data_IF_436636943508
#
_entry.id   IF_436636943508
#
_cell.length_a   1.000
_cell.length_b   1.000
_cell.length_c   1.000
_cell.angle_alpha   90.00
_cell.angle_beta   90.00
_cell.angle_gamma   90.00
#
_symmetry.space_group_name_H-M   'P 1'
#
loop_
_entity.id
_entity.type
_entity.pdbx_description
1 polymer ?
#
# COMPACT_ATOMS: atom_id res chain seq x y z
N UNK A 1 -6.88 0.48 -13.24
CA UNK A 1 -7.55 -0.50 -12.40
C UNK A 1 -7.48 -0.31 -10.69
N UNK A 2 -8.63 -1.08 -10.90
CA UNK A 2 -8.73 -1.36 -9.29
C UNK A 2 -7.61 -2.08 -9.02
N UNK A 3 -7.20 -2.71 -7.54
CA UNK A 3 -6.68 -3.40 -6.93
C UNK A 3 -7.48 -4.83 -6.50
N UNK A 4 -7.20 -6.21 -7.40
CA UNK A 4 -8.47 -7.44 -7.24
C UNK A 4 -8.57 -7.22 -5.85
N UNK A 5 -7.56 -7.06 -4.84
CA UNK A 5 -8.45 -7.04 -3.01
C UNK A 5 -8.94 -6.16 -2.59
N UNK A 6 -8.92 -4.33 -3.52
CA UNK A 6 -9.70 -3.66 -2.89
C UNK A 6 -11.21 -4.03 -3.50
N UNK A 7 -10.87 -4.77 -4.66
CA UNK A 7 -12.67 -5.26 -5.72
C UNK A 7 -13.02 -6.40 -4.79
N UNK A 8 -12.07 -7.18 -4.15
CA UNK A 8 -12.64 -8.51 -3.00
C UNK A 8 -13.41 -7.74 -2.06
N UNK A 9 -12.78 -6.83 -1.59
CA UNK A 9 -13.11 -6.06 -0.62
C UNK A 9 -14.21 -5.32 -0.15
N UNK A 10 -14.46 -4.42 -1.88
CA UNK A 10 -15.31 -4.08 -2.22
C UNK A 10 -16.48 -4.68 -2.20
N UNK A 11 -16.68 -5.90 -3.03
CA UNK A 11 -18.10 -7.52 -3.16
C UNK A 11 -17.77 -7.86 -2.09
N UNK A 12 -16.96 -7.99 -0.88
CA UNK A 12 -17.41 -8.51 0.21
C UNK A 12 -18.12 -7.42 1.42
N UNK A 13 -17.89 -6.23 1.15
CA UNK A 13 -18.14 -5.12 2.12
C UNK A 13 -20.07 -5.32 2.64
N UNK A 14 -20.93 -5.27 1.84
CA UNK A 14 -22.17 -5.60 1.57
C UNK A 14 -22.93 -6.82 2.41
N UNK A 15 -22.16 -8.38 1.77
CA UNK A 15 -22.58 -9.39 2.70
C UNK A 15 -21.84 -9.25 4.17
N UNK A 16 -20.76 -8.31 4.48
CA UNK A 16 -20.41 -8.27 5.84
C UNK A 16 -21.30 -7.81 6.18
N UNK A 17 -21.35 -6.21 5.58
CA UNK A 17 -22.81 -5.34 6.33
C UNK A 17 -24.32 -6.49 6.55
N UNK A 18 -24.37 -7.15 5.68
CA UNK A 18 -25.41 -7.40 5.75
C UNK A 18 -25.60 -8.40 7.19
N UNK A 19 -24.70 -9.43 7.37
CA UNK A 19 -24.56 -10.57 8.55
C UNK A 19 -24.34 -9.73 9.88
N UNK A 20 -23.17 -8.53 9.93
CA UNK A 20 -23.17 -7.37 10.96
C UNK A 20 -24.18 -6.92 11.83
N UNK A 21 -25.61 -6.05 10.98
CA UNK A 21 -26.15 -5.05 10.62
C UNK A 21 -25.17 -3.91 11.29
N UNK A 22 -24.18 -3.85 10.61
CA UNK A 22 -23.59 -2.55 10.77
C UNK A 22 -22.27 -2.68 9.99
N UNK A 23 -21.60 -1.22 9.46
CA UNK A 23 -20.50 -1.28 9.02
C UNK A 23 -19.13 -1.96 9.57
N UNK A 24 -18.45 -2.72 8.69
CA UNK A 24 -17.68 -3.56 9.47
C UNK A 24 -16.69 -4.47 8.32
N UNK A 25 -15.00 -4.04 8.41
CA UNK A 25 -14.17 -4.56 7.76
C UNK A 25 -14.06 -5.89 7.11
N UNK A 26 -14.40 -6.64 6.14
CA UNK A 26 -14.14 -7.54 5.67
C UNK A 26 -12.40 -8.13 5.86
N UNK A 27 -11.41 -7.30 5.91
CA UNK A 27 -9.81 -7.76 6.56
C UNK A 27 -9.48 -8.67 5.30
N UNK A 28 -9.32 -7.90 4.26
CA UNK A 28 -9.29 -8.85 2.85
C UNK A 28 -7.42 -8.79 3.28
N UNK A 29 -6.79 -9.49 2.73
CA UNK A 29 -5.20 -9.82 2.62
C UNK A 29 -4.65 -10.74 1.79
N UNK A 30 -3.15 -10.48 0.99
CA UNK A 30 -3.00 -11.82 0.52
C UNK A 30 -2.37 -12.51 1.51
N UNK A 31 -2.79 -14.12 1.24
CA UNK A 31 -2.32 -14.90 1.73
C UNK A 31 -1.42 -16.49 0.92
N UNK A 32 -0.38 -17.22 2.21
CA UNK A 32 0.03 -18.57 1.52
C UNK A 32 -0.49 -19.88 1.06
N UNK A 33 -1.75 -19.53 1.12
CA UNK A 33 -2.74 -21.16 1.22
C UNK A 33 -3.52 -20.75 -0.38
N UNK A 34 -4.13 -19.18 -0.63
CA UNK A 34 -4.83 -18.93 -1.22
C UNK A 34 -4.08 -17.01 -2.50
N UNK A 35 -5.13 -17.28 -3.22
CA UNK A 35 -4.50 -15.58 -3.37
C UNK A 35 -4.97 -14.38 -2.78
N UNK A 36 -6.36 -14.98 -2.10
CA UNK A 36 -6.78 -13.55 -1.08
C UNK A 36 -6.99 -14.86 0.08
N UNK A 37 -7.22 -13.93 1.92
CA UNK A 37 -7.30 -13.91 2.70
C UNK A 37 -8.75 -13.33 3.67
N UNK A 38 -10.16 -13.12 3.25
CA UNK A 38 -10.88 -12.93 4.63
C UNK A 38 -11.30 -12.98 5.78
N UNK A 39 -10.70 -11.80 6.40
CA UNK A 39 -10.87 -12.78 8.02
C UNK A 39 -12.08 -11.88 8.82
N UNK A 40 -12.90 -10.65 8.62
CA UNK A 40 -13.69 -10.33 9.37
C UNK A 40 -14.57 -10.94 10.01
N UNK A 41 -14.75 -11.74 9.28
CA UNK A 41 -15.62 -13.18 10.03
C UNK A 41 -15.19 -13.39 11.71
N UNK A 42 -14.24 -13.28 12.20
CA UNK A 42 -13.44 -13.51 13.17
C UNK A 42 -14.12 -12.45 14.48
N UNK A 43 -14.09 -10.87 14.12
CA UNK A 43 -14.12 -10.21 14.89
C UNK A 43 -15.73 -9.85 15.04
N UNK A 44 -16.58 -10.47 13.85
CA UNK A 44 -17.96 -10.36 13.83
C UNK A 44 -18.47 -11.48 14.68
N UNK A 45 -18.37 -12.01 14.65
CA UNK A 45 -18.42 -13.39 15.60
C UNK A 45 -17.83 -13.08 16.94
N UNK A 46 -17.13 -13.05 17.02
CA UNK A 46 -16.44 -12.75 18.34
C UNK A 46 -17.81 -11.48 19.16
N UNK A 47 -17.79 -10.54 18.62
CA UNK A 47 -19.14 -9.79 19.31
C UNK A 47 -20.61 -9.97 19.15
N UNK A 48 -20.80 -11.06 17.71
CA UNK A 48 -22.15 -11.88 18.10
C UNK A 48 -21.94 -13.20 19.19
N UNK A 49 -21.25 -13.24 19.58
CA UNK A 49 -21.34 -14.42 20.73
C UNK A 49 -21.55 -15.30 19.71
N UNK A 50 -21.15 -15.84 18.23
CA UNK A 50 -21.28 -17.12 17.46
C UNK A 50 -19.88 -17.74 17.25
N UNK A 51 -20.31 -19.06 16.81
CA UNK A 51 -19.30 -19.62 15.84
C UNK A 51 -18.59 -19.00 14.66
N UNK A 52 -17.14 -18.33 14.91
CA UNK A 52 -16.63 -17.89 13.53
C UNK A 52 -16.89 -18.07 12.37
N UNK A 53 -16.48 -19.73 12.23
CA UNK A 53 -17.13 -20.58 11.19
C UNK A 53 -18.40 -20.40 10.24
N UNK A 54 -19.48 -20.38 11.55
CA UNK A 54 -20.89 -20.22 10.89
C UNK A 54 -21.42 -18.54 10.86
N UNK A 55 -20.46 -17.88 10.98
CA UNK A 55 -20.50 -16.69 10.81
C UNK A 55 -19.81 -16.55 9.10
N UNK A 56 -18.64 -17.20 9.01
CA UNK A 56 -18.36 -17.20 7.47
C UNK A 56 -19.06 -17.66 6.46
N UNK A 57 -19.94 -18.81 7.13
CA UNK A 57 -21.20 -19.22 6.20
C UNK A 57 -22.31 -18.29 5.38
N UNK A 58 -22.35 -17.51 6.91
CA UNK A 58 -23.82 -16.96 6.42
C UNK A 58 -23.46 -15.88 6.00
N UNK A 59 -22.09 -15.30 5.46
CA UNK A 59 -21.57 -13.99 4.43
C UNK A 59 -21.31 -14.71 3.40
N UNK A 60 -20.61 -15.88 3.19
CA UNK A 60 -20.87 -16.43 1.66
C UNK A 60 -22.29 -16.79 1.43
N UNK A 61 -23.16 -17.37 2.13
CA UNK A 61 -24.48 -17.57 1.77
C UNK A 61 -24.67 -16.05 1.13
N UNK A 62 -25.21 -14.99 2.14
CA UNK A 62 -25.56 -13.62 1.47
C UNK A 62 -24.19 -12.99 0.24
N UNK A 63 -23.30 -13.03 0.04
CA UNK A 63 -22.45 -12.65 -0.87
C UNK A 63 -23.04 -13.45 -2.15
N UNK A 64 -23.55 -14.68 -1.97
CA UNK A 64 -24.15 -14.94 -3.94
C UNK A 64 -22.71 -15.37 -4.60
N UNK A 65 -22.83 -15.77 -5.94
CA UNK A 65 -22.38 -15.94 -6.92
C UNK A 65 -21.01 -15.37 -7.15
N UNK A 66 -20.02 -15.37 -7.03
CA UNK A 66 -19.12 -14.79 -7.38
C UNK A 66 -17.91 -15.32 -8.31
N UNK A 67 -18.99 -15.95 -9.30
CA UNK A 67 -17.85 -16.98 -10.77
C UNK A 67 -17.23 -16.26 -11.60
N UNK A 68 -17.27 -14.60 -11.56
CA UNK A 68 -17.35 -13.40 -12.37
C UNK A 68 -16.00 -13.36 -11.55
N UNK A 69 -15.30 -13.65 -10.81
CA UNK A 69 -14.06 -12.73 -9.82
C UNK A 69 -13.05 -13.84 -9.45
N UNK A 70 -13.68 -15.30 -8.90
CA UNK A 70 -13.61 -16.35 -8.02
C UNK A 70 -13.73 -17.52 -8.53
N UNK A 71 -12.54 -18.68 -8.09
CA UNK A 71 -12.62 -19.65 -8.71
C UNK A 71 -13.12 -20.57 -8.00
N UNK A 72 -13.03 -20.10 -6.22
CA UNK A 72 -13.18 -20.42 -5.19
C UNK A 72 -13.10 -19.49 -4.29
N UNK A 73 -14.20 -20.12 -3.13
CA UNK A 73 -14.36 -19.07 -2.01
C UNK A 73 -14.51 -20.38 -0.60
N UNK A 74 -13.81 -20.62 0.49
CA UNK A 74 -13.65 -21.83 0.98
C UNK A 74 -13.47 -21.18 2.16
N UNK A 75 -14.56 -21.89 3.53
CA UNK A 75 -14.29 -21.49 4.72
C UNK A 75 -12.94 -22.38 5.24
N UNK A 76 -11.75 -22.01 5.63
CA UNK A 76 -11.06 -22.80 6.49
C UNK A 76 -10.86 -22.37 7.75
N UNK A 77 -10.60 -23.74 8.87
CA UNK A 77 -9.79 -23.74 10.02
C UNK A 77 -11.27 -22.84 11.11
N UNK A 78 -10.83 -21.92 11.48
CA UNK A 78 -11.85 -21.38 12.52
C UNK A 78 -12.77 -20.27 12.00
N UNK A 79 -12.56 -20.21 10.76
CA UNK A 79 -13.77 -19.34 10.17
C UNK A 79 -12.80 -17.86 9.05
N UNK A 80 -11.82 -18.56 8.43
CA UNK A 80 -11.12 -17.66 7.61
C UNK A 80 -11.70 -17.96 6.10
N UNK A 81 -11.73 -16.82 5.34
CA UNK A 81 -12.17 -17.33 3.91
C UNK A 81 -11.49 -17.30 2.83
N UNK A 82 -10.29 -18.36 2.11
CA UNK A 82 -9.72 -18.51 1.54
C UNK A 82 -10.45 -18.25 -0.17
N UNK A 83 -9.80 -17.31 -0.61
CA UNK A 83 -10.14 -16.91 -2.03
C UNK A 83 -9.11 -16.95 -3.40
N UNK A 84 -9.58 -17.91 -4.00
CA UNK A 84 -8.83 -18.36 -5.27
C UNK A 84 -9.24 -17.43 -6.85
N UNK A 85 -8.71 -16.38 -7.41
CA UNK A 85 -9.43 -15.95 -8.21
C UNK A 85 -9.16 -16.75 -9.74
N UNK A 86 -10.25 -16.70 -10.78
CA UNK A 86 -10.47 -16.88 -11.44
C UNK A 86 -9.32 -16.55 -12.46
N UNK A 87 -8.62 -17.84 -13.33
CA UNK A 87 -7.48 -17.29 -14.06
C UNK A 87 -8.28 -16.06 -15.61
N UNK A 88 -9.69 -16.45 -15.78
CA UNK A 88 -10.19 -15.46 -17.12
C UNK A 88 -10.16 -13.51 -16.06
N UNK A 89 -10.52 -13.38 -14.78
CA UNK A 89 -10.31 -12.89 -14.17
C UNK A 89 -9.16 -12.11 -13.65
N UNK A 90 -8.05 -12.92 -13.50
CA UNK A 90 -7.03 -11.92 -13.56
C UNK A 90 -6.59 -11.84 -14.68
N UNK A 91 -7.02 -12.38 -15.94
CA UNK A 91 -6.47 -12.07 -17.36
C UNK A 91 -7.17 -10.81 -17.62
N UNK A 92 -8.18 -10.44 -17.49
CA UNK A 92 -8.56 -9.38 -17.85
C UNK A 92 -8.46 -8.34 -16.93
N UNK A 93 -7.94 -8.06 -16.16
CA UNK A 93 -6.72 -6.86 -15.14
C UNK A 93 -5.79 -7.11 -16.25
N UNK A 94 -5.22 -7.71 -16.33
CA UNK A 94 -3.81 -7.93 -16.79
C UNK A 94 -4.09 -6.96 -18.03
N UNK A 95 -4.54 -7.63 -18.90
CA UNK A 95 -5.28 -6.64 -20.06
C UNK A 95 -5.77 -5.36 -20.31
N UNK A 96 -6.26 -4.86 -19.36
CA UNK A 96 -7.33 -3.80 -18.33
C UNK A 96 -5.76 -3.23 -18.40
N UNK A 97 -4.41 -3.80 -17.62
CA UNK A 97 -3.68 -2.74 -17.10
C UNK A 97 -2.90 -2.75 -18.45
N UNK A 98 -2.67 -3.38 -19.33
CA UNK A 98 -1.69 -3.50 -20.28
C UNK A 98 -1.93 -2.10 -21.12
N UNK A 99 -3.53 -1.98 -21.36
CA UNK A 99 -4.17 -0.52 -21.92
C UNK A 99 -3.92 0.55 -21.32
N UNK A 100 -3.09 0.53 -20.13
CA UNK A 100 -3.33 1.79 -19.87
C UNK A 100 -1.44 2.22 -19.76
N UNK A 101 -1.06 3.19 -20.20
CA UNK A 101 0.29 3.60 -19.93
C UNK A 101 0.89 3.61 -18.79
N UNK A 102 0.31 3.72 -17.70
CA UNK A 102 0.40 3.32 -16.14
C UNK A 102 0.32 2.34 -15.73
N UNK A 103 0.01 1.24 -16.30
CA UNK A 103 -0.15 -0.44 -15.56
C UNK A 103 -1.05 -0.50 -14.74
N UNK A 104 -2.17 0.58 -14.88
CA UNK A 104 -3.10 0.42 -14.03
C UNK A 104 -2.53 1.38 -12.70
N UNK A 105 -1.76 2.12 -12.27
CA UNK A 105 -1.33 3.02 -11.35
C UNK A 105 -2.23 4.10 -11.41
N UNK A 106 -2.87 3.98 -10.27
CA UNK A 106 -3.84 5.41 -9.52
C UNK A 106 -2.92 6.70 -9.93
N UNK A 107 -3.32 7.67 -10.51
CA UNK A 107 -3.06 8.72 -10.13
C UNK A 107 -3.54 10.16 -9.35
N UNK A 108 -3.30 10.86 -8.51
CA UNK A 108 -4.00 11.58 -7.38
C UNK A 108 -5.06 12.74 -7.98
N UNK A 109 -5.92 12.80 -7.12
CA UNK A 109 -7.61 13.14 -7.90
C UNK A 109 -6.93 14.71 -8.37
N UNK A 110 -6.03 14.88 -7.53
CA UNK A 110 -5.85 16.52 -7.23
C UNK A 110 -4.37 16.64 -6.63
N UNK A 111 -3.60 17.51 -7.90
CA UNK A 111 -2.45 17.44 -7.78
C UNK A 111 -1.85 18.24 -6.65
N UNK A 112 -1.07 17.57 -5.64
CA UNK A 112 -0.55 18.30 -4.60
C UNK A 112 0.78 19.30 -4.96
N UNK A 113 1.39 19.94 -3.97
CA UNK A 113 2.74 20.54 -4.25
C UNK A 113 3.58 19.95 -2.82
N UNK A 114 4.66 18.87 -3.14
CA UNK A 114 5.02 18.30 -2.32
C UNK A 114 6.56 18.56 -2.05
N UNK A 115 7.12 18.86 -1.18
CA UNK A 115 8.51 19.26 -0.81
C UNK A 115 9.28 17.76 -0.16
N UNK A 116 10.27 17.30 -1.20
CA UNK A 116 11.20 16.54 -0.54
C UNK A 116 12.60 16.92 -0.05
N UNK A 117 13.16 17.40 1.23
CA UNK A 117 14.04 17.51 1.42
C UNK A 117 14.76 16.63 2.26
N UNK A 118 15.85 16.29 1.14
CA UNK A 118 16.70 14.95 0.69
C UNK A 118 18.15 14.92 0.77
N UNK A 119 19.19 14.17 1.27
CA UNK A 119 19.98 14.02 0.84
C UNK A 119 20.89 14.77 2.02
N UNK A 120 20.74 16.22 1.88
CA UNK A 120 21.07 17.40 3.29
C UNK A 120 22.13 16.89 4.17
N UNK A 121 23.65 16.47 3.06
CA UNK A 121 24.54 16.44 4.23
C UNK A 121 25.22 17.88 4.65
N UNK A 122 26.45 17.20 5.99
CA UNK A 122 26.85 18.18 5.94
C UNK A 122 28.06 18.74 5.29
N UNK A 123 28.26 19.71 4.92
CA UNK A 123 29.56 19.72 3.76
C UNK A 123 30.53 20.39 4.05
N UNK A 124 30.71 20.59 5.69
CA UNK A 124 32.21 20.45 6.40
C UNK A 124 32.52 18.99 7.19
N UNK A 125 31.81 18.09 6.03
CA UNK A 125 32.62 16.53 6.18
C UNK A 125 32.99 15.65 5.11
N UNK A 126 33.18 14.54 4.90
CA UNK A 126 33.79 14.05 3.30
C UNK A 126 32.42 12.92 3.28
N UNK A 127 31.98 13.15 1.93
CA UNK A 127 30.60 12.40 1.74
C UNK A 127 31.53 11.12 1.99
N UNK A 128 30.86 9.79 2.38
CA UNK A 128 30.82 8.79 2.48
C UNK A 128 29.55 7.82 2.13
N UNK A 129 29.84 6.78 2.17
CA UNK A 129 28.50 5.71 1.56
C UNK A 129 27.28 6.17 2.72
N UNK A 130 27.40 6.00 3.70
CA UNK A 130 26.16 6.42 4.57
C UNK A 130 25.45 7.88 3.78
N UNK A 131 25.36 8.46 3.63
CA UNK A 131 24.69 9.95 2.56
C UNK A 131 24.30 8.64 1.43
N UNK A 132 24.24 8.48 0.63
CA UNK A 132 23.91 7.23 -0.61
C UNK A 132 22.47 6.83 0.61
N UNK A 133 22.48 6.78 1.40
CA UNK A 133 20.41 6.43 2.24
C UNK A 133 19.57 7.68 1.66
N UNK A 134 20.06 8.50 2.42
CA UNK A 134 19.22 9.21 2.30
C UNK A 134 18.65 9.73 0.75
N UNK A 135 20.04 10.18 0.30
CA UNK A 135 19.75 10.55 -1.24
C UNK A 135 19.06 9.53 -2.05
N UNK A 136 19.34 8.20 -1.98
CA UNK A 136 18.35 7.12 -2.56
C UNK A 136 17.23 7.16 -1.99
N UNK A 137 16.75 7.18 -1.03
CA UNK A 137 15.31 7.49 -0.72
C UNK A 137 14.71 8.27 -1.05
N UNK A 138 14.90 9.75 -0.92
CA UNK A 138 14.70 10.31 -1.11
C UNK A 138 14.45 11.00 -2.62
N UNK A 139 15.25 10.30 -3.36
CA UNK A 139 14.86 10.30 -5.08
C UNK A 139 14.16 9.28 -5.51
N UNK A 140 13.93 8.35 -4.60
CA UNK A 140 12.31 7.14 -4.96
C UNK A 140 11.36 7.58 -4.37
N UNK A 141 11.51 8.60 -3.67
CA UNK A 141 10.14 8.99 -2.86
C UNK A 141 9.78 10.08 -4.18
N UNK A 142 10.36 11.12 -4.79
CA UNK A 142 9.97 11.91 -5.77
C UNK A 142 9.70 11.78 -7.05
N UNK A 143 10.66 10.48 -7.46
CA UNK A 143 10.00 9.71 -8.79
C UNK A 143 8.57 9.32 -8.59
N UNK A 144 8.52 8.66 -7.45
CA UNK A 144 7.65 7.86 -7.27
C UNK A 144 5.93 8.88 -6.84
N UNK A 145 6.34 9.82 -6.64
CA UNK A 145 5.72 11.17 -6.61
C UNK A 145 4.77 11.53 -7.13
N UNK A 146 6.35 12.01 -8.03
CA UNK A 146 5.95 12.69 -9.65
C UNK A 146 5.00 11.57 -10.55
N UNK A 147 5.36 10.36 -10.46
CA UNK A 147 4.71 9.47 -11.39
C UNK A 147 3.49 9.33 -11.26
N UNK A 148 2.63 9.41 -10.02
CA UNK A 148 1.40 9.30 -9.50
C UNK A 148 0.79 10.74 -9.79
N UNK A 149 1.57 11.99 -9.88
CA UNK A 149 0.81 13.15 -10.49
C UNK A 149 1.50 14.58 -9.50
N UNK A 150 2.12 14.51 -8.79
CA UNK A 150 1.81 15.43 -8.28
C UNK A 150 3.02 15.98 -8.61
N UNK A 151 3.59 17.78 -8.35
CA UNK A 151 4.39 18.58 -8.46
C UNK A 151 5.47 18.67 -7.13
N UNK A 152 6.69 18.34 -7.22
CA UNK A 152 7.75 17.77 -6.40
C UNK A 152 8.80 18.65 -6.41
N UNK A 153 8.65 19.80 -5.27
CA UNK A 153 9.86 20.41 -4.91
C UNK A 153 11.53 19.42 -4.31
N UNK A 154 12.19 19.30 -5.30
CA UNK A 154 13.56 18.69 -4.96
C UNK A 154 14.36 19.86 -3.93
N UNK A 155 14.56 19.55 -2.65
CA UNK A 155 15.42 20.29 -1.72
C UNK A 155 16.66 19.46 -0.96
N UNK A 156 17.50 20.51 -0.94
CA UNK A 156 19.15 19.75 0.22
C UNK A 156 19.14 21.02 0.95
N UNK A 157 18.79 20.28 2.18
CA UNK A 157 19.08 21.55 2.88
C UNK A 157 20.28 20.96 3.51
N UNK A 158 21.25 22.05 2.66
CA UNK A 158 22.56 21.47 3.12
C UNK A 158 23.20 21.78 4.75
N UNK A 159 24.12 21.19 5.38
CA UNK A 159 24.25 21.55 6.06
C UNK A 159 25.79 22.28 6.48
N UNK A 160 25.58 23.67 5.66
CA UNK A 160 26.48 24.69 5.62
C UNK A 160 27.00 25.60 6.36
N UNK A 161 26.39 25.96 7.44
CA UNK A 161 25.91 26.58 8.57
C UNK A 161 26.70 25.89 10.13
N UNK A 162 27.48 26.88 11.17
CA UNK A 162 27.77 26.22 12.36
C UNK A 162 29.05 25.84 12.53
N UNK A 163 29.62 25.55 13.70
CA UNK A 163 31.03 24.66 14.52
C UNK A 163 31.44 24.13 13.47
N UNK A 164 31.32 23.37 12.78
CA UNK A 164 31.91 22.25 12.09
C UNK A 164 32.63 23.26 10.37
N UNK A 165 31.83 23.78 10.20
CA UNK A 165 32.43 24.89 9.08
C UNK A 165 32.79 26.17 9.61
N UNK A 166 32.54 26.51 11.00
CA UNK A 166 33.68 27.61 11.68
C UNK A 166 35.04 27.02 12.00
N UNK A 167 35.42 25.60 12.13
CA UNK A 167 36.78 24.84 12.01
C UNK A 167 37.62 24.49 10.83
N UNK A 168 36.61 24.73 9.98
CA UNK A 168 36.83 24.61 8.39
C UNK A 168 37.78 25.71 7.86
N UNK A 169 37.08 26.59 8.01
CA UNK A 169 37.38 28.48 8.00
C UNK A 169 38.47 28.22 8.49
N UNK A 170 38.27 28.35 9.82
CA UNK A 170 39.98 28.78 11.02
C UNK A 170 41.09 27.62 10.38
N UNK A 171 41.05 26.65 10.21
CA UNK A 171 41.64 25.80 9.43
C UNK A 171 42.21 26.13 7.90
N UNK A 172 41.78 26.66 7.23
CA UNK A 172 41.81 27.18 5.87
C UNK A 172 42.86 28.64 6.54
N UNK A 173 42.47 29.32 7.26
CA UNK A 173 43.70 30.63 7.62
C UNK A 173 44.67 30.58 8.02
N UNK A 174 45.27 28.88 8.71
CA UNK A 174 45.89 29.11 9.57
C UNK A 174 47.08 28.13 8.69
N UNK A 175 46.67 27.43 7.16
CA UNK A 175 47.50 27.42 6.01
C UNK A 175 48.04 28.48 5.33
N UNK A 176 47.12 29.69 5.17
CA UNK A 176 48.17 30.86 4.48
C UNK A 176 47.18 31.08 3.48
#
# INVERSE_FOLDING_TARGET
MADPLDLLATRFADAFRAVAGGDVDPVVRPSEHADAQVNGALAIAKAMGRPPRDVANDVLERLGNVSDMCESVDVAGPGFMNVVFSADFIAEQLRTALSDNLLGVRRVGTAQNVIVDYSAPNVAKEMHVGHLRSTVIGDALVRMLEFVGNRVIRENHIGDWGTPFGMLIEHLIDLG
#
